data_IF_155391869009
#
_entry.id   IF_155391869009
#
_cell.length_a   1.000
_cell.length_b   1.000
_cell.length_c   1.000
_cell.angle_alpha   90.00
_cell.angle_beta   90.00
_cell.angle_gamma   90.00
#
_symmetry.space_group_name_H-M   'P 1'
#
loop_
_entity.id
_entity.type
_entity.pdbx_description
1 polymer ?
#
# COMPACT_ATOMS: atom_id res chain seq x y z
N UNK A 1 -13.27 8.51 -25.12
CA UNK A 1 -13.95 8.02 -26.16
C UNK A 1 -14.71 7.15 -25.75
N UNK A 2 -15.87 7.13 -25.70
CA UNK A 2 -17.23 5.34 -25.74
C UNK A 2 -16.93 3.99 -26.87
N UNK A 3 -16.16 3.23 -26.59
CA UNK A 3 -16.67 2.11 -26.85
C UNK A 3 -17.84 1.31 -26.72
N UNK A 4 -18.87 1.58 -27.32
CA UNK A 4 -20.12 0.84 -27.32
C UNK A 4 -20.02 -0.53 -28.50
N UNK A 5 -19.70 -1.70 -28.03
CA UNK A 5 -19.91 -3.21 -28.89
C UNK A 5 -20.74 -3.76 -28.40
N UNK A 6 -21.70 -4.02 -29.45
CA UNK A 6 -22.92 -5.35 -29.14
C UNK A 6 -22.45 -6.21 -29.76
N UNK A 7 -21.94 -7.35 -28.65
CA UNK A 7 -21.90 -8.78 -29.14
C UNK A 7 -23.15 -9.28 -28.48
N UNK A 8 -24.26 -10.13 -29.85
CA UNK A 8 -25.25 -10.89 -29.53
C UNK A 8 -24.54 -12.28 -28.65
N UNK A 9 -23.41 -12.76 -28.97
CA UNK A 9 -23.07 -13.99 -28.22
C UNK A 9 -21.31 -14.33 -28.08
N UNK A 10 -20.99 -14.09 -26.79
CA UNK A 10 -20.01 -14.24 -26.55
C UNK A 10 -19.11 -15.86 -26.73
N UNK A 11 -19.77 -16.90 -27.20
CA UNK A 11 -19.59 -18.54 -27.46
C UNK A 11 -19.59 -18.76 -28.13
N UNK A 12 -19.06 -18.53 -29.70
CA UNK A 12 -18.72 -18.57 -31.20
C UNK A 12 -17.56 -18.67 -31.36
N UNK A 13 -16.45 -18.15 -30.26
CA UNK A 13 -14.67 -18.36 -30.87
C UNK A 13 -14.27 -19.93 -30.69
N UNK A 14 -15.24 -20.53 -30.10
CA UNK A 14 -14.42 -22.36 -29.60
C UNK A 14 -14.80 -22.66 -30.56
N UNK A 15 -15.82 -22.72 -31.39
CA UNK A 15 -16.59 -24.09 -31.99
C UNK A 15 -17.17 -24.06 -33.45
N UNK A 16 -16.22 -22.77 -34.20
CA UNK A 16 -15.51 -23.23 -36.03
C UNK A 16 -16.93 -22.65 -37.18
N UNK A 17 -18.49 -22.51 -35.88
CA UNK A 17 -19.11 -21.83 -36.84
C UNK A 17 -19.41 -20.09 -36.39
N UNK A 18 -18.91 -19.27 -37.71
CA UNK A 18 -18.51 -18.00 -37.15
C UNK A 18 -19.77 -16.94 -38.00
N UNK A 19 -20.03 -15.69 -36.98
CA UNK A 19 -20.78 -14.94 -37.67
C UNK A 19 -20.56 -13.67 -36.62
N UNK A 20 -19.64 -12.96 -37.34
CA UNK A 20 -19.42 -11.83 -36.57
C UNK A 20 -19.36 -10.73 -37.11
N UNK A 21 -20.34 -9.20 -36.86
CA UNK A 21 -20.53 -8.73 -38.18
C UNK A 21 -19.63 -7.42 -37.30
N UNK A 22 -18.90 -6.76 -37.80
CA UNK A 22 -17.90 -5.73 -37.36
C UNK A 22 -18.82 -4.66 -38.18
N UNK A 23 -19.04 -4.07 -37.40
CA UNK A 23 -20.13 -2.32 -38.24
C UNK A 23 -19.10 -1.28 -38.63
N UNK A 24 -18.41 -0.87 -37.48
CA UNK A 24 -17.17 0.10 -37.92
C UNK A 24 -16.12 0.13 -36.84
N UNK A 25 -15.12 0.15 -37.21
CA UNK A 25 -13.98 0.31 -36.10
C UNK A 25 -13.05 2.19 -36.69
N UNK A 26 -13.12 2.61 -35.86
CA UNK A 26 -12.53 4.11 -35.92
C UNK A 26 -11.32 4.51 -34.65
N UNK A 27 -10.33 4.40 -34.89
CA UNK A 27 -8.99 4.49 -34.42
C UNK A 27 -8.54 6.30 -34.99
N UNK A 28 -7.95 6.75 -33.97
CA UNK A 28 -7.40 8.08 -34.34
C UNK A 28 -6.82 8.62 -35.83
N UNK A 29 -7.42 9.09 -36.90
CA UNK A 29 -7.49 9.61 -38.24
C UNK A 29 -7.08 7.82 -39.36
N UNK A 30 -7.10 6.47 -39.39
CA UNK A 30 -7.28 5.66 -40.59
C UNK A 30 -8.23 5.19 -40.50
N UNK A 31 -8.48 4.68 -41.73
CA UNK A 31 -10.48 4.97 -42.73
C UNK A 31 -11.11 3.17 -42.46
N UNK A 32 -11.93 3.19 -41.94
CA UNK A 32 -12.78 2.63 -41.60
C UNK A 32 -12.85 1.17 -42.03
N UNK A 33 -12.54 -0.03 -41.24
CA UNK A 33 -12.73 -1.11 -42.05
C UNK A 33 -14.32 -2.04 -41.84
N UNK A 34 -14.91 -1.74 -43.13
CA UNK A 34 -16.15 -2.27 -42.78
C UNK A 34 -15.92 -4.10 -43.68
N UNK A 35 -16.14 -5.31 -42.30
CA UNK A 35 -16.02 -6.11 -43.07
C UNK A 35 -17.55 -6.88 -43.71
N UNK A 36 -17.35 -7.04 -44.87
CA UNK A 36 -19.01 -7.61 -45.53
C UNK A 36 -19.18 -9.18 -44.87
N UNK A 37 -20.22 -9.65 -44.82
CA UNK A 37 -20.26 -10.87 -44.33
C UNK A 37 -19.41 -12.13 -44.72
N UNK A 38 -18.73 -12.29 -43.82
CA UNK A 38 -17.46 -13.38 -43.99
C UNK A 38 -18.37 -14.45 -44.38
N UNK A 39 -18.17 -15.89 -45.04
CA UNK A 39 -18.25 -17.19 -45.14
C UNK A 39 -16.90 -17.68 -44.67
N UNK A 40 -16.75 -18.63 -44.39
CA UNK A 40 -15.92 -19.77 -43.45
C UNK A 40 -14.23 -19.81 -44.04
N UNK A 41 -14.23 -19.09 -45.02
CA UNK A 41 -12.52 -18.68 -45.43
C UNK A 41 -12.18 -17.67 -44.66
N UNK A 42 -12.86 -16.84 -43.76
CA UNK A 42 -12.10 -15.48 -43.57
C UNK A 42 -11.86 -15.22 -41.93
N UNK A 43 -11.19 -16.64 -41.33
CA UNK A 43 -10.71 -17.17 -40.36
C UNK A 43 -9.77 -15.72 -39.55
N UNK A 44 -9.43 -14.65 -40.76
CA UNK A 44 -8.53 -13.65 -40.02
C UNK A 44 -9.37 -12.33 -40.05
N UNK A 45 -10.57 -12.10 -39.95
CA UNK A 45 -11.16 -10.68 -39.33
C UNK A 45 -11.26 -10.94 -37.99
N UNK A 46 -11.86 -12.15 -37.49
CA UNK A 46 -11.90 -12.30 -36.26
C UNK A 46 -10.38 -12.34 -35.54
N UNK A 47 -9.73 -12.69 -36.24
CA UNK A 47 -8.05 -12.74 -35.47
C UNK A 47 -7.90 -11.50 -35.28
N UNK A 48 -8.30 -10.82 -36.14
CA UNK A 48 -7.58 -9.01 -35.58
C UNK A 48 -8.77 -8.37 -34.58
N UNK A 49 -9.74 -8.68 -34.43
CA UNK A 49 -10.21 -7.99 -33.29
C UNK A 49 -9.83 -8.37 -31.84
N UNK A 50 -9.40 -9.72 -31.94
CA UNK A 50 -8.96 -10.55 -30.69
C UNK A 50 -8.02 -9.90 -30.47
N UNK A 51 -6.57 -9.37 -31.67
CA UNK A 51 -5.39 -8.71 -31.36
C UNK A 51 -5.73 -7.51 -31.12
N UNK A 52 -6.79 -7.31 -31.08
CA UNK A 52 -7.15 -5.68 -30.94
C UNK A 52 -7.43 -5.56 -29.66
N UNK A 53 -8.43 -6.46 -29.02
CA UNK A 53 -8.93 -6.75 -27.46
C UNK A 53 -7.49 -7.24 -26.49
N UNK A 54 -6.43 -7.88 -26.85
CA UNK A 54 -5.45 -8.25 -26.33
C UNK A 54 -3.85 -7.30 -26.50
N UNK A 55 -4.13 -6.26 -27.23
CA UNK A 55 -3.39 -4.65 -27.34
C UNK A 55 -3.95 -4.20 -26.20
N UNK A 56 -5.56 -3.56 -25.93
CA UNK A 56 -6.09 -2.88 -25.42
C UNK A 56 -5.73 -3.68 -23.88
N UNK A 57 -6.21 -4.65 -23.60
CA UNK A 57 -5.81 -5.34 -22.46
C UNK A 57 -4.48 -5.28 -22.05
N UNK A 58 -3.22 -5.48 -23.37
CA UNK A 58 -1.94 -5.06 -22.76
C UNK A 58 -1.36 -3.68 -22.11
N UNK A 59 -1.31 -2.83 -23.18
CA UNK A 59 -1.87 -1.74 -22.61
C UNK A 59 -2.07 -1.51 -21.22
N UNK A 60 -3.21 -1.63 -21.12
CA UNK A 60 -4.19 -1.75 -19.52
C UNK A 60 -2.85 -2.22 -18.14
N UNK A 61 -2.63 -3.35 -18.64
CA UNK A 61 -1.99 -4.00 -17.75
C UNK A 61 -0.37 -3.54 -17.67
N UNK A 62 0.05 -2.85 -18.80
CA UNK A 62 1.99 -1.99 -18.44
C UNK A 62 1.07 -0.95 -17.43
N UNK A 63 -0.14 -0.50 -18.23
CA UNK A 63 -0.29 1.21 -17.28
C UNK A 63 -0.52 0.63 -15.84
N UNK A 64 -1.19 -0.11 -15.36
CA UNK A 64 -1.45 -1.27 -13.74
C UNK A 64 -0.33 -1.40 -13.05
N UNK A 65 0.68 -1.95 -13.88
CA UNK A 65 2.20 -2.30 -13.88
C UNK A 65 2.91 -0.87 -13.04
N UNK A 66 3.03 -0.19 -14.07
CA UNK A 66 3.46 1.42 -13.65
C UNK A 66 2.79 2.22 -12.27
N UNK A 67 1.59 2.31 -12.17
CA UNK A 67 0.98 2.29 -10.62
C UNK A 67 1.39 1.61 -9.60
N UNK A 68 1.77 0.26 -9.48
CA UNK A 68 1.85 -0.59 -8.97
C UNK A 68 3.36 -0.19 -8.42
N UNK A 69 4.42 -0.44 -9.27
CA UNK A 69 5.76 -0.18 -9.01
C UNK A 69 5.68 1.28 -8.65
N UNK A 70 5.15 2.72 -8.63
CA UNK A 70 5.10 3.85 -8.06
C UNK A 70 4.33 3.77 -6.89
N UNK A 71 3.32 2.98 -6.68
CA UNK A 71 2.99 3.38 -5.00
C UNK A 71 4.10 2.46 -4.47
N UNK A 72 4.53 1.36 -4.99
CA UNK A 72 5.54 0.53 -4.11
C UNK A 72 6.68 1.70 -3.63
N UNK A 73 7.41 2.19 -4.54
CA UNK A 73 8.33 3.54 -4.73
C UNK A 73 8.24 4.42 -3.60
N UNK A 74 6.55 4.82 -3.37
CA UNK A 74 6.28 5.58 -2.50
C UNK A 74 5.78 4.90 -0.82
N UNK A 75 5.45 3.87 -1.02
CA UNK A 75 5.52 2.92 0.17
C UNK A 75 6.59 2.81 0.93
N UNK A 76 7.84 2.77 0.35
CA UNK A 76 9.24 2.49 0.85
C UNK A 76 9.61 3.63 1.24
N UNK A 77 9.37 5.04 0.68
CA UNK A 77 9.66 6.04 0.90
C UNK A 77 9.27 6.91 2.19
N UNK A 78 7.72 6.15 2.26
CA UNK A 78 6.95 6.77 3.43
C UNK A 78 7.56 5.87 4.72
N UNK A 79 8.02 4.72 4.61
CA UNK A 79 8.68 3.47 5.85
C UNK A 79 9.51 4.90 6.09
N UNK A 80 10.51 4.94 5.27
CA UNK A 80 11.75 5.51 5.51
C UNK A 80 11.33 6.54 6.34
N UNK A 81 10.96 7.95 5.95
CA UNK A 81 10.24 8.92 7.11
C UNK A 81 10.20 8.20 8.08
N UNK A 82 8.75 7.58 8.28
CA UNK A 82 8.40 7.20 9.07
C UNK A 82 9.35 6.30 10.61
N UNK A 83 10.16 5.38 9.43
CA UNK A 83 11.87 5.74 10.77
C UNK A 83 12.38 6.14 11.44
N UNK A 84 12.81 7.40 10.79
CA UNK A 84 13.36 8.40 10.90
C UNK A 84 12.39 9.21 11.93
N UNK A 85 11.01 9.21 11.17
CA UNK A 85 10.45 10.06 12.73
C UNK A 85 10.69 9.20 13.54
N UNK A 86 10.28 8.45 13.64
CA UNK A 86 9.86 7.35 15.03
C UNK A 86 11.09 7.16 15.68
N UNK A 87 12.94 7.44 14.92
CA UNK A 87 14.13 7.88 15.68
C UNK A 87 13.90 9.09 16.24
N UNK A 88 13.56 10.52 15.72
CA UNK A 88 13.31 11.73 16.48
C UNK A 88 13.18 11.70 17.77
N UNK A 89 14.30 11.74 18.95
CA UNK A 89 13.86 11.66 20.00
C UNK A 89 12.48 12.42 20.77
N UNK A 90 11.73 11.50 20.91
CA UNK A 90 10.43 12.04 21.97
C UNK A 90 10.87 12.34 23.19
N UNK A 91 12.16 13.03 23.79
CA UNK A 91 12.51 12.94 25.16
C UNK A 91 13.95 13.73 24.84
N UNK A 92 13.40 14.95 24.35
CA UNK A 92 14.26 16.24 23.87
C UNK A 92 13.99 17.77 25.08
N UNK A 93 14.80 18.24 25.68
CA UNK A 93 14.29 19.38 26.48
C UNK A 93 13.89 20.59 25.71
N UNK A 94 12.75 20.98 25.82
CA UNK A 94 11.87 22.14 25.44
C UNK A 94 10.88 22.02 24.10
N UNK A 95 10.96 20.30 23.92
CA UNK A 95 9.59 20.14 23.48
C UNK A 95 8.05 20.16 24.07
N UNK A 96 7.07 21.20 23.52
CA UNK A 96 5.90 21.36 24.34
C UNK A 96 4.95 19.70 23.99
N UNK A 97 4.90 18.97 25.11
CA UNK A 97 4.27 18.06 25.25
C UNK A 97 2.86 18.10 25.42
N UNK A 98 1.71 17.36 25.31
CA UNK A 98 0.26 17.91 26.10
C UNK A 98 0.35 16.99 27.31
N UNK A 99 1.05 15.65 27.45
CA UNK A 99 1.04 15.04 28.67
C UNK A 99 2.59 15.43 29.40
N UNK A 100 2.19 15.32 30.86
CA UNK A 100 3.23 15.14 31.53
C UNK A 100 4.23 14.05 31.68
N UNK A 101 3.76 12.77 30.80
CA UNK A 101 4.39 11.54 31.41
C UNK A 101 3.78 10.87 29.66
N UNK A 102 4.88 10.82 28.58
CA UNK A 102 4.86 10.03 27.48
C UNK A 102 5.68 8.80 26.95
N UNK A 103 4.94 7.81 26.36
CA UNK A 103 6.15 6.47 25.64
C UNK A 103 6.45 6.89 24.85
N UNK A 104 7.69 6.39 24.53
CA UNK A 104 8.55 6.43 23.46
C UNK A 104 9.11 5.34 23.50
N UNK A 105 10.24 5.31 22.20
CA UNK A 105 10.94 4.20 22.20
C UNK A 105 12.19 4.69 22.21
N UNK A 106 13.08 4.29 23.33
CA UNK A 106 14.37 4.49 23.32
C UNK A 106 15.50 3.83 22.18
N UNK A 107 16.26 4.19 21.85
CA UNK A 107 16.80 3.96 20.76
C UNK A 107 16.21 2.52 19.77
N UNK A 108 15.24 3.22 19.22
CA UNK A 108 14.37 2.65 18.39
C UNK A 108 13.30 1.76 19.00
N UNK A 109 13.98 0.77 19.54
CA UNK A 109 13.83 -0.44 20.39
C UNK A 109 13.03 -1.08 21.67
N UNK A 110 13.24 0.11 22.49
CA UNK A 110 12.98 -0.18 23.84
C UNK A 110 12.08 0.43 24.57
N UNK A 111 10.72 0.16 24.96
CA UNK A 111 9.90 0.71 25.14
C UNK A 111 10.45 1.58 26.57
N UNK A 112 10.37 3.49 26.86
CA UNK A 112 10.68 3.89 27.57
C UNK A 112 9.55 5.06 28.01
N UNK A 113 9.65 5.78 29.35
CA UNK A 113 8.81 6.52 29.36
C UNK A 113 9.79 7.99 29.69
N UNK A 114 9.39 9.03 28.86
CA UNK A 114 9.87 10.28 29.34
C UNK A 114 8.97 11.14 30.01
N UNK A 115 9.37 11.81 30.39
CA UNK A 115 9.15 13.11 31.48
C UNK A 115 9.44 14.33 30.83
N UNK A 116 8.45 14.81 30.56
CA UNK A 116 8.53 16.35 29.53
C UNK A 116 8.26 17.53 30.46
N UNK A 117 7.82 17.42 31.59
CA UNK A 117 8.01 18.96 32.47
C UNK A 117 8.79 18.86 33.43
N UNK A 118 9.60 17.38 34.51
CA UNK A 118 10.22 18.30 34.95
C UNK A 118 11.59 18.64 34.51
N UNK A 119 11.99 19.67 35.23
CA UNK A 119 12.94 20.34 34.73
C UNK A 119 13.60 21.12 33.32
N UNK A 120 12.29 21.05 32.50
CA UNK A 120 12.07 21.59 31.84
C UNK A 120 12.07 20.31 30.71
N UNK A 121 11.61 19.03 31.05
CA UNK A 121 11.14 18.25 30.45
C UNK A 121 13.06 17.38 29.96
N UNK A 122 12.22 16.17 29.28
CA UNK A 122 13.46 15.27 28.57
C UNK A 122 14.47 14.14 29.18
N UNK A 123 13.67 13.73 30.61
CA UNK A 123 14.56 13.10 31.52
C UNK A 123 13.61 11.34 31.04
N UNK A 124 14.98 11.03 30.47
CA UNK A 124 14.21 9.50 30.75
C UNK A 124 14.32 8.83 32.00
N UNK A 125 12.41 8.14 32.31
CA UNK A 125 12.43 7.67 33.17
C UNK A 125 12.69 6.13 33.50
N UNK A 126 13.68 5.79 34.16
CA UNK A 126 14.17 4.46 34.42
C UNK A 126 13.81 3.59 35.45
N UNK A 127 13.29 4.49 36.61
CA UNK A 127 12.44 3.79 37.51
C UNK A 127 11.13 4.19 38.28
N UNK A 128 10.15 4.00 38.22
CA UNK A 128 8.99 4.31 38.82
C UNK A 128 8.13 3.71 39.88
N UNK A 129 7.95 4.47 40.97
CA UNK A 129 6.83 4.03 42.05
C UNK A 129 5.70 5.17 42.45
N UNK A 130 4.62 4.54 42.41
CA UNK A 130 3.20 5.75 41.97
C UNK A 130 2.48 5.18 43.29
N UNK A 131 2.47 3.72 43.34
CA UNK A 131 1.82 2.83 44.66
C UNK A 131 2.15 1.73 44.88
N UNK A 132 1.60 1.17 45.54
CA UNK A 132 2.37 -0.29 46.29
C UNK A 132 1.97 -1.57 45.17
N UNK A 133 1.42 -1.67 44.14
CA UNK A 133 1.10 -3.01 42.81
C UNK A 133 1.94 -4.06 42.72
N UNK A 134 3.04 -2.71 42.57
CA UNK A 134 4.17 -3.77 42.19
C UNK A 134 5.57 -3.85 42.98
N UNK A 135 6.13 -5.35 43.95
CA UNK A 135 6.88 -5.66 44.74
C UNK A 135 8.49 -5.31 43.94
N UNK A 136 8.99 -4.97 44.33
CA UNK A 136 10.19 -4.06 44.22
C UNK A 136 11.13 -5.22 45.36
N UNK A 137 11.07 -5.99 45.75
CA UNK A 137 11.72 -7.32 46.45
C UNK A 137 11.85 -8.38 45.32
N UNK A 138 13.11 -8.58 44.17
CA UNK A 138 13.10 -9.44 43.39
C UNK A 138 14.32 -10.09 43.07
N UNK A 139 14.73 -11.16 42.66
CA UNK A 139 16.31 -11.74 42.47
C UNK A 139 16.51 -10.60 41.26
N UNK A 140 17.84 -11.50 40.92
CA UNK A 140 18.96 -10.37 39.98
C UNK A 140 18.38 -10.41 38.74
N UNK A 141 17.91 -11.63 38.54
CA UNK A 141 17.14 -11.67 36.76
C UNK A 141 16.41 -10.66 36.90
N UNK A 142 15.20 -10.53 37.40
CA UNK A 142 14.35 -9.46 37.29
C UNK A 142 14.46 -8.52 37.24
N UNK A 143 15.57 -7.87 38.10
CA UNK A 143 16.41 -6.35 37.54
C UNK A 143 17.44 -6.19 36.57
N UNK A 144 17.73 -7.68 36.14
CA UNK A 144 18.68 -7.20 34.63
C UNK A 144 17.39 -6.93 33.58
N UNK A 145 16.14 -7.76 33.35
CA UNK A 145 15.56 -7.85 32.66
C UNK A 145 14.25 -6.73 32.70
N UNK A 146 13.98 -6.04 33.67
CA UNK A 146 13.11 -5.35 33.87
C UNK A 146 11.81 -5.87 34.38
N UNK A 147 10.99 -5.32 35.01
CA UNK A 147 9.81 -5.42 35.85
C UNK A 147 9.02 -4.19 35.63
N UNK A 148 7.53 -4.61 35.84
CA UNK A 148 6.32 -3.79 36.32
C UNK A 148 5.75 -3.56 34.74
N UNK A 149 5.34 -2.21 35.16
CA UNK A 149 4.03 -1.84 33.99
C UNK A 149 4.55 -0.44 33.42
N UNK A 150 5.06 0.25 32.26
CA UNK A 150 5.25 1.52 31.89
C UNK A 150 4.68 2.36 32.73
N UNK A 151 3.20 1.98 32.52
CA UNK A 151 2.33 3.32 32.61
C UNK A 151 2.21 3.66 34.06
N UNK A 152 2.36 2.54 35.20
CA UNK A 152 2.38 2.98 36.30
C UNK A 152 3.17 2.84 37.40
N UNK A 153 3.50 1.30 37.24
CA UNK A 153 5.20 1.02 37.82
C UNK A 153 6.42 0.46 37.54
#
# INVERSE_FOLDING_TARGET
>A
ANLTLNFQNERDCLFVHFQCELKYLKDRGQSAYISKDSTEEDANDCCIIAIYKLSQLQNKYDALQNQTSKLETELTSVKQQNEERKNREICVKGNVHVSPRVKFLLWGSVDALCDTQTDGGGWVIIQRRTNSDVIFERNWQDYKTGFGNITTN
#
